data_IF_520522960501
#
_entry.id   IF_520522960501
#
_cell.length_a   1.000
_cell.length_b   1.000
_cell.length_c   1.000
_cell.angle_alpha   90.00
_cell.angle_beta   90.00
_cell.angle_gamma   90.00
#
_symmetry.space_group_name_H-M   'P 1'
#
loop_
_entity.id
_entity.type
_entity.pdbx_description
1 polymer ?
#
# COMPACT_ATOMS: atom_id res chain seq x y z
N UNK A 1 -35.40 -6.30 45.57
CA UNK A 1 -34.39 -5.12 45.26
C UNK A 1 -33.49 -5.79 44.68
N UNK A 2 -33.21 -5.89 43.28
CA UNK A 2 -32.25 -6.38 42.52
C UNK A 2 -31.78 -5.92 41.47
N UNK A 3 -30.68 -4.85 41.56
CA UNK A 3 -29.86 -4.20 40.67
C UNK A 3 -28.82 -5.55 39.97
N UNK A 4 -29.06 -5.71 38.80
CA UNK A 4 -27.67 -6.33 37.59
C UNK A 4 -27.08 -5.30 37.07
N UNK A 5 -25.73 -5.45 37.81
CA UNK A 5 -25.11 -4.41 37.31
C UNK A 5 -24.32 -5.09 35.51
N UNK A 6 -24.94 -4.47 35.25
CA UNK A 6 -24.01 -4.94 33.00
C UNK A 6 -22.99 -3.71 32.70
N UNK A 7 -22.21 -4.65 33.27
CA UNK A 7 -20.47 -4.47 32.87
C UNK A 7 -20.94 -4.11 31.53
N UNK A 8 -20.36 -2.89 31.03
CA UNK A 8 -19.85 -2.55 29.35
C UNK A 8 -18.80 -2.55 29.43
N UNK A 9 -18.51 -3.68 28.64
CA UNK A 9 -17.07 -4.28 28.00
C UNK A 9 -16.71 -3.16 27.07
N UNK A 10 -15.76 -1.79 26.75
CA UNK A 10 -15.94 -1.05 26.15
C UNK A 10 -14.37 -1.60 25.76
N UNK A 11 -14.59 -1.92 24.35
CA UNK A 11 -13.68 -3.01 23.08
C UNK A 11 -13.37 -1.44 22.53
N UNK A 12 -12.20 -1.01 23.14
CA UNK A 12 -11.40 -0.01 22.44
C UNK A 12 -11.29 -0.64 20.87
N UNK A 13 -11.94 -0.34 20.12
CA UNK A 13 -10.98 -0.35 18.58
C UNK A 13 -9.47 0.66 18.73
N UNK A 14 -8.57 -0.56 18.77
CA UNK A 14 -7.54 0.16 18.44
C UNK A 14 -7.18 0.47 17.01
N UNK A 15 -7.29 1.87 17.12
CA UNK A 15 -7.09 2.12 15.31
C UNK A 15 -5.67 2.71 15.65
N UNK A 16 -4.79 1.61 14.70
CA UNK A 16 -3.36 1.05 14.52
C UNK A 16 -2.55 2.37 14.18
N UNK A 17 -2.09 3.06 14.97
CA UNK A 17 -1.18 3.99 14.85
C UNK A 17 0.19 3.66 13.80
N UNK A 18 -0.08 2.53 13.13
CA UNK A 18 1.28 2.07 12.53
C UNK A 18 1.65 3.07 11.10
N UNK A 19 0.61 4.02 10.75
CA UNK A 19 0.92 4.33 9.17
C UNK A 19 1.37 5.91 9.57
N UNK A 20 1.95 6.53 11.18
CA UNK A 20 2.62 7.17 10.73
C UNK A 20 3.83 7.39 11.83
N UNK A 21 4.16 6.26 12.77
CA UNK A 21 5.25 5.95 13.74
C UNK A 21 6.68 5.82 12.67
N UNK A 22 7.76 6.28 12.89
CA UNK A 22 8.66 6.04 12.12
C UNK A 22 9.90 5.83 13.31
N UNK A 23 10.17 4.25 13.04
CA UNK A 23 11.19 3.89 14.22
C UNK A 23 12.66 4.53 14.24
N UNK A 24 13.24 5.23 13.31
CA UNK A 24 14.25 5.98 13.41
C UNK A 24 14.04 7.10 14.42
N UNK A 25 13.21 7.73 14.65
CA UNK A 25 12.46 8.75 15.63
C UNK A 25 12.11 8.53 16.93
N UNK A 26 11.25 7.70 16.69
CA UNK A 26 10.43 7.10 18.42
C UNK A 26 10.43 5.83 18.52
N UNK A 27 9.80 5.45 19.45
CA UNK A 27 9.25 3.96 19.70
C UNK A 27 8.15 3.57 19.23
N UNK A 28 8.08 2.73 18.12
CA UNK A 28 6.96 2.22 17.73
C UNK A 28 6.60 0.77 18.53
N UNK A 29 5.46 0.18 18.04
CA UNK A 29 4.62 -0.79 17.98
C UNK A 29 5.14 -1.62 17.18
N UNK A 30 5.52 -2.97 17.31
CA UNK A 30 5.77 -4.00 16.48
C UNK A 30 4.85 -3.95 15.10
N UNK A 31 5.51 -4.19 14.08
CA UNK A 31 4.51 -4.69 12.88
C UNK A 31 4.33 -6.16 12.93
N UNK A 32 2.86 -6.17 12.30
CA UNK A 32 2.53 -7.02 12.15
C UNK A 32 3.52 -7.97 11.30
N UNK A 33 3.72 -9.30 11.64
CA UNK A 33 4.64 -10.17 10.31
C UNK A 33 3.48 -11.23 9.60
N UNK A 34 4.25 -11.74 8.47
CA UNK A 34 3.68 -12.96 7.82
C UNK A 34 3.69 -13.92 8.77
N UNK A 35 3.07 -14.63 9.15
CA UNK A 35 3.13 -16.06 9.97
C UNK A 35 3.39 -17.27 9.41
N UNK A 36 3.80 -16.57 8.18
CA UNK A 36 3.65 -17.85 6.89
C UNK A 36 4.90 -17.88 5.74
N UNK A 37 5.51 -18.95 5.72
CA UNK A 37 6.83 -18.80 4.55
C UNK A 37 6.53 -18.62 3.50
N UNK A 38 5.08 -18.61 3.05
CA UNK A 38 5.04 -18.35 1.57
C UNK A 38 3.12 -17.74 1.84
N UNK A 39 3.10 -16.83 1.07
CA UNK A 39 1.52 -16.32 1.07
C UNK A 39 1.09 -16.14 -0.58
N UNK A 40 0.04 -16.21 -0.80
CA UNK A 40 -0.44 -16.48 -2.38
C UNK A 40 -1.80 -15.15 -2.43
N UNK A 41 -2.16 -14.49 -3.25
CA UNK A 41 -3.61 -14.40 -3.48
C UNK A 41 -3.76 -14.15 -4.87
N UNK A 42 -4.68 -15.02 -5.38
CA UNK A 42 -5.24 -14.95 -7.04
C UNK A 42 -6.26 -13.83 -6.50
N UNK A 43 -6.68 -12.48 -7.54
CA UNK A 43 -7.07 -11.83 -7.44
C UNK A 43 -7.90 -11.75 -8.58
N UNK A 44 -8.09 -12.63 -9.42
CA UNK A 44 -8.94 -13.15 -10.67
C UNK A 44 -10.33 -14.26 -10.32
N UNK A 45 -9.88 -14.57 -8.46
CA UNK A 45 -11.34 -15.13 -7.61
C UNK A 45 -11.65 -14.81 -6.71
N UNK A 46 -11.04 -13.33 -6.48
CA UNK A 46 -12.06 -12.56 -5.33
C UNK A 46 -13.14 -11.19 -6.24
N UNK A 47 -13.84 -11.12 -5.40
CA UNK A 47 -14.77 -10.22 -5.34
C UNK A 47 -14.92 -8.92 -5.03
N UNK A 48 -14.03 -8.92 -3.78
CA UNK A 48 -14.02 -7.96 -2.41
C UNK A 48 -12.55 -7.90 -2.47
N UNK A 49 -11.77 -6.76 -1.68
CA UNK A 49 -11.08 -6.68 -0.76
C UNK A 49 -10.44 -8.01 -0.06
N UNK A 50 -9.51 -8.77 -0.04
CA UNK A 50 -9.27 -9.64 1.11
C UNK A 50 -9.07 -9.19 2.60
N UNK A 51 -9.16 -9.99 3.35
CA UNK A 51 -9.08 -9.80 4.54
C UNK A 51 -7.59 -9.18 5.41
N UNK A 52 -6.46 -9.63 4.36
CA UNK A 52 -5.04 -9.70 4.67
C UNK A 52 -4.56 -8.37 4.31
N UNK A 53 -5.58 -7.45 3.00
CA UNK A 53 -5.20 -6.68 2.83
C UNK A 53 -5.90 -5.86 3.26
N UNK A 54 -5.33 -3.98 2.88
CA UNK A 54 -6.39 -2.82 3.38
C UNK A 54 -6.28 -1.70 1.86
N UNK A 55 -7.65 -1.61 1.56
CA UNK A 55 -7.93 -0.87 0.08
C UNK A 55 -7.61 0.98 0.83
N UNK A 56 -7.11 2.11 0.14
CA UNK A 56 -7.04 3.26 0.56
C UNK A 56 -8.22 4.33 0.31
N UNK A 57 -8.10 5.01 1.37
CA UNK A 57 -9.58 5.21 1.75
C UNK A 57 -9.79 6.74 0.74
N UNK A 58 -11.48 6.17 0.49
CA UNK A 58 -11.85 6.44 -0.96
C UNK A 58 -12.03 6.04 -2.06
N UNK A 59 -10.82 5.08 -2.59
CA UNK A 59 -10.92 4.32 -3.70
C UNK A 59 -12.23 3.13 -3.41
N UNK A 60 -12.42 2.69 -5.10
CA UNK A 60 -12.95 2.03 -5.17
C UNK A 60 -12.57 1.26 -5.89
N UNK A 61 -12.12 -0.54 -5.86
CA UNK A 61 -11.46 -1.71 -6.24
C UNK A 61 -12.59 -2.50 -6.46
N UNK A 62 -12.57 -2.72 -8.12
CA UNK A 62 -13.26 -3.82 -9.14
C UNK A 62 -12.49 -4.95 -9.18
N UNK A 63 -12.82 -6.05 -8.94
CA UNK A 63 -12.33 -7.23 -9.52
C UNK A 63 -13.09 -7.71 -10.73
N UNK A 64 -12.74 -7.55 -11.42
CA UNK A 64 -12.28 -8.10 -12.82
C UNK A 64 -12.62 -9.29 -13.41
N UNK A 65 -11.65 -9.98 -14.55
CA UNK A 65 -11.32 -11.43 -15.27
C UNK A 65 -9.71 -11.46 -15.03
N UNK A 66 -9.33 -10.20 -14.94
CA UNK A 66 -7.90 -9.97 -15.00
C UNK A 66 -7.33 -9.74 -13.60
N UNK A 67 -8.42 -9.74 -12.73
CA UNK A 67 -8.12 -9.42 -10.91
C UNK A 67 -8.65 -8.03 -10.59
N UNK A 68 -7.97 -7.36 -9.60
CA UNK A 68 -7.87 -5.98 -8.88
C UNK A 68 -7.56 -5.01 -10.32
N UNK A 69 -8.68 -4.17 -10.29
CA UNK A 69 -8.94 -2.84 -11.09
C UNK A 69 -8.39 -1.57 -10.71
N UNK A 70 -7.22 -1.53 -10.67
CA UNK A 70 -6.58 0.15 -10.23
C UNK A 70 -7.29 0.89 -11.24
N UNK A 71 -8.41 1.64 -10.95
CA UNK A 71 -8.73 2.80 -12.20
C UNK A 71 -8.52 4.15 -11.42
N UNK A 72 -7.49 4.82 -12.80
CA UNK A 72 -7.74 6.45 -12.34
C UNK A 72 -8.42 6.66 -13.53
N UNK A 73 -9.60 7.82 -13.37
CA UNK A 73 -10.87 8.06 -13.98
C UNK A 73 -10.73 9.76 -13.90
N UNK A 74 -10.31 9.98 -12.93
CA UNK A 74 -10.27 11.88 -13.15
C UNK A 74 -9.11 11.72 -11.75
N UNK A 75 -9.18 13.34 -12.47
CA UNK A 75 -8.00 14.35 -11.18
C UNK A 75 -8.72 13.91 -9.70
N UNK A 76 -7.43 13.24 -9.04
CA UNK A 76 -7.14 12.97 -7.56
C UNK A 76 -7.37 11.08 -7.41
N UNK A 77 -8.10 10.69 -8.32
CA UNK A 77 -7.74 8.88 -8.08
C UNK A 77 -7.13 8.72 -8.00
N UNK A 78 -6.49 7.74 -6.90
CA UNK A 78 -5.26 7.36 -6.65
C UNK A 78 -5.64 5.82 -5.54
N UNK A 79 -5.89 5.25 -6.26
CA UNK A 79 -6.16 3.92 -5.44
C UNK A 79 -5.53 3.07 -4.91
N UNK A 80 -5.48 2.79 -3.87
CA UNK A 80 -3.66 1.55 -3.62
C UNK A 80 -4.24 0.75 -2.45
N UNK A 81 -3.35 -0.53 -2.43
CA UNK A 81 -3.48 -1.97 -2.28
C UNK A 81 -2.53 -2.48 -1.45
N UNK A 82 -2.52 -2.23 -0.20
CA UNK A 82 -1.71 -3.04 0.31
C UNK A 82 -1.87 -4.19 1.50
N UNK A 83 -1.09 -4.57 1.84
CA UNK A 83 -0.76 -5.71 3.07
C UNK A 83 -1.15 -5.16 4.47
N UNK A 84 -1.92 -6.38 4.91
CA UNK A 84 -1.70 -5.57 6.43
C UNK A 84 -0.77 -6.48 7.21
N UNK A 85 0.01 -6.95 6.47
CA UNK A 85 1.07 -7.50 7.34
C UNK A 85 2.54 -7.40 6.32
N UNK A 86 3.65 -7.69 7.36
CA UNK A 86 4.84 -7.36 6.50
C UNK A 86 6.23 -8.35 6.34
N UNK A 87 7.05 -8.41 5.63
CA UNK A 87 7.78 -9.46 5.35
C UNK A 87 9.03 -9.08 5.64
N UNK A 88 10.05 -10.02 6.26
CA UNK A 88 11.27 -9.50 6.69
C UNK A 88 12.72 -10.80 5.60
N UNK A 89 12.78 -10.00 4.44
CA UNK A 89 13.51 -10.55 3.56
C UNK A 89 12.34 -11.64 2.88
N UNK A 90 12.99 -12.58 1.96
CA UNK A 90 12.01 -13.47 1.12
C UNK A 90 11.70 -12.74 -0.25
N UNK A 91 10.83 -13.49 -1.32
CA UNK A 91 10.75 -12.91 -2.24
C UNK A 91 9.08 -12.15 -2.47
N UNK A 92 9.02 -11.12 -3.32
CA UNK A 92 7.64 -10.62 -4.10
C UNK A 92 7.73 -10.99 -5.06
N UNK A 93 6.74 -11.61 -5.76
CA UNK A 93 6.16 -11.19 -7.34
C UNK A 93 5.04 -11.34 -7.40
N UNK A 94 4.54 -10.69 -8.69
CA UNK A 94 3.49 -9.33 -8.75
C UNK A 94 3.08 -9.71 -10.71
N UNK A 95 1.82 -10.34 -10.80
CA UNK A 95 1.43 -10.13 -12.23
C UNK A 95 0.63 -9.14 -12.26
N UNK A 96 0.80 -8.06 -13.18
CA UNK A 96 0.10 -6.83 -13.69
C UNK A 96 -0.15 -6.67 -15.10
N UNK A 97 -1.23 -5.81 -15.63
CA UNK A 97 -1.00 -5.50 -16.73
C UNK A 97 -0.92 -3.90 -16.43
N UNK A 98 -0.19 -2.99 -17.29
CA UNK A 98 0.01 -1.96 -16.99
C UNK A 98 -0.78 -0.89 -17.18
N UNK A 99 -1.59 0.06 -16.42
CA UNK A 99 -2.44 1.28 -16.93
C UNK A 99 -2.20 1.71 -18.38
N UNK A 100 -2.90 2.14 -19.10
CA UNK A 100 -2.49 2.93 -20.48
C UNK A 100 -3.01 4.14 -19.96
N UNK A 101 -1.49 5.23 -20.79
CA UNK A 101 -2.17 6.79 -20.70
C UNK A 101 -0.90 7.26 -20.42
N UNK A 102 -0.85 8.82 -21.18
CA UNK A 102 0.31 9.71 -20.47
C UNK A 102 0.09 10.70 -19.58
N UNK A 103 1.43 10.27 -18.52
CA UNK A 103 1.56 10.88 -16.81
C UNK A 103 0.23 10.15 -16.05
N UNK A 104 -0.02 8.76 -16.38
CA UNK A 104 -0.48 7.66 -15.47
C UNK A 104 0.24 6.60 -15.47
N UNK A 105 0.64 6.37 -13.86
CA UNK A 105 1.77 5.61 -13.28
C UNK A 105 0.99 4.13 -12.46
N UNK A 106 1.85 3.07 -13.17
CA UNK A 106 1.25 1.73 -12.43
C UNK A 106 2.65 1.56 -11.38
N UNK A 107 2.12 0.79 -9.88
CA UNK A 107 3.12 1.02 -9.31
C UNK A 107 3.28 -0.16 -8.40
N UNK A 108 4.12 -0.98 -7.55
CA UNK A 108 4.20 -2.08 -6.97
C UNK A 108 5.71 -1.78 -5.68
N UNK A 109 5.53 -1.44 -5.06
CA UNK A 109 6.23 -1.00 -4.26
C UNK A 109 6.38 -2.11 -2.60
N UNK A 110 7.29 -2.04 -1.96
CA UNK A 110 7.98 -2.12 -0.67
C UNK A 110 8.33 -1.38 -0.17
N UNK A 111 7.79 -1.04 0.91
CA UNK A 111 8.14 -0.04 1.83
C UNK A 111 8.21 -0.18 3.60
N UNK A 112 8.91 -0.01 4.47
CA UNK A 112 8.73 -0.34 5.81
C UNK A 112 8.83 1.18 6.38
N UNK A 113 8.31 1.25 7.87
CA UNK A 113 8.38 2.28 8.51
C UNK A 113 9.48 3.20 8.97
N UNK A 114 10.41 2.65 8.33
CA UNK A 114 11.56 4.22 8.67
C UNK A 114 11.28 4.10 6.98
N UNK A 115 11.02 3.80 6.43
CA UNK A 115 10.97 4.39 4.95
C UNK A 115 12.11 4.13 3.36
N UNK A 116 12.61 2.65 4.08
CA UNK A 116 13.13 1.87 3.42
C UNK A 116 12.54 1.79 2.18
N UNK A 117 12.73 1.17 1.26
CA UNK A 117 11.82 1.17 -0.23
C UNK A 117 12.17 0.55 -1.64
N UNK A 118 11.75 -0.62 -1.76
CA UNK A 118 12.17 -1.05 -3.31
C UNK A 118 10.77 -0.47 -4.23
N UNK A 119 10.73 -0.22 -5.16
CA UNK A 119 9.49 0.09 -6.15
C UNK A 119 9.53 -0.58 -7.64
N UNK A 120 8.98 -0.54 -8.37
CA UNK A 120 8.53 -1.40 -9.36
C UNK A 120 7.67 -0.06 -10.26
N UNK A 121 8.01 0.74 -11.15
CA UNK A 121 7.37 2.32 -11.76
C UNK A 121 7.44 1.37 -12.73
N UNK A 122 6.13 1.65 -13.55
CA UNK A 122 5.71 1.40 -15.17
C UNK A 122 5.07 2.86 -15.73
N UNK A 123 5.54 3.27 -16.61
CA UNK A 123 4.55 4.56 -17.61
C UNK A 123 3.36 3.91 -18.15
N UNK A 124 2.47 4.31 -18.38
CA UNK A 124 1.23 4.08 -19.22
C UNK A 124 1.57 4.59 -20.43
N UNK A 125 2.41 5.65 -21.01
CA UNK A 125 2.96 5.57 -21.93
C UNK A 125 4.17 5.40 -22.36
N UNK A 126 4.77 4.07 -21.47
CA UNK A 126 5.88 3.24 -22.07
C UNK A 126 7.43 4.66 -21.58
N UNK A 127 7.36 5.90 -20.63
CA UNK A 127 8.00 6.96 -21.34
C UNK A 127 8.34 6.83 -22.21
N UNK A 128 7.27 7.55 -23.58
CA UNK A 128 7.17 7.80 -24.84
C UNK A 128 8.44 6.92 -25.93
N UNK A 129 8.44 5.42 -25.47
CA UNK A 129 9.10 4.57 -25.93
C UNK A 129 8.25 4.01 -26.53
N UNK A 130 8.51 2.49 -27.63
CA UNK A 130 7.90 1.90 -28.52
C UNK A 130 7.82 0.64 -28.15
N UNK A 131 8.75 0.49 -26.74
CA UNK A 131 8.54 -0.58 -26.39
C UNK A 131 8.21 -0.75 -24.94
N UNK A 132 7.52 -1.73 -24.07
CA UNK A 132 7.31 -1.73 -22.99
C UNK A 132 8.55 -1.32 -21.72
N UNK A 133 8.27 -0.43 -20.81
CA UNK A 133 9.57 -0.29 -19.97
C UNK A 133 8.92 -0.11 -18.88
N UNK A 134 9.88 -0.26 -17.68
CA UNK A 134 9.61 0.10 -16.17
C UNK A 134 10.72 0.50 -15.74
N UNK A 135 10.88 1.24 -14.63
CA UNK A 135 11.72 1.81 -13.47
C UNK A 135 11.49 0.96 -12.38
N UNK A 136 12.98 0.43 -12.00
CA UNK A 136 13.24 0.55 -10.84
C UNK A 136 14.20 1.28 -9.94
N UNK A 137 13.30 1.43 -8.67
CA UNK A 137 14.38 2.29 -7.89
C UNK A 137 14.41 2.08 -6.22
N UNK A 138 15.11 2.20 -5.52
CA UNK A 138 15.25 1.91 -4.07
C UNK A 138 15.45 3.61 -3.11
N UNK A 139 15.12 3.40 -2.38
CA UNK A 139 15.51 4.40 -0.94
C UNK A 139 15.99 3.76 0.37
N UNK A 140 16.64 4.33 0.92
CA UNK A 140 16.97 3.78 2.29
C UNK A 140 17.01 4.39 3.57
N UNK A 141 16.09 5.08 4.69
CA UNK A 141 16.09 5.75 5.99
C UNK A 141 15.72 7.06 5.17
N UNK A 142 15.12 7.41 4.11
CA UNK A 142 14.97 8.93 3.76
C UNK A 142 14.36 9.47 4.65
N UNK A 143 15.00 10.20 5.11
CA UNK A 143 14.44 11.77 6.16
C UNK A 143 12.85 12.18 5.25
N UNK A 144 11.84 12.13 6.38
CA UNK A 144 10.71 13.07 6.07
C UNK A 144 11.01 14.23 6.03
N UNK A 145 11.79 15.10 4.59
CA UNK A 145 11.85 16.43 4.88
C UNK A 145 10.40 16.87 5.56
N UNK A 146 10.40 17.77 6.51
CA UNK A 146 9.45 18.76 7.11
C UNK A 146 8.84 19.10 6.26
N UNK A 147 7.44 19.30 6.10
CA UNK A 147 6.68 20.03 5.13
C UNK A 147 6.72 21.50 5.61
N UNK A 148 7.93 22.23 5.40
CA UNK A 148 8.11 23.24 5.21
C UNK A 148 8.80 24.64 4.10
N UNK A 149 9.25 23.75 3.60
CA UNK A 149 9.68 24.25 2.21
C UNK A 149 8.55 23.45 0.90
N UNK A 150 7.75 23.05 0.52
CA UNK A 150 7.06 22.94 -0.68
C UNK A 150 7.47 22.07 -1.63
N UNK A 151 8.96 21.86 -1.38
CA UNK A 151 9.40 20.87 -2.43
C UNK A 151 9.91 19.02 -1.70
N UNK A 152 8.43 18.77 -1.39
CA UNK A 152 8.29 16.90 -1.59
C UNK A 152 8.46 16.34 -2.86
N UNK A 153 10.02 16.14 -2.69
CA UNK A 153 9.23 14.99 -4.06
C UNK A 153 8.51 14.55 -3.90
N UNK A 154 7.75 14.29 -4.57
CA UNK A 154 6.37 14.10 -5.19
C UNK A 154 6.30 12.64 -5.26
N UNK A 155 7.21 11.29 -5.03
CA UNK A 155 6.96 10.15 -5.03
C UNK A 155 5.84 10.18 -4.32
N UNK A 156 4.55 10.17 -4.63
CA UNK A 156 3.53 10.02 -4.00
C UNK A 156 2.88 8.46 -3.68
N UNK A 157 3.27 8.43 -2.59
CA UNK A 157 2.74 7.40 -1.75
C UNK A 157 2.36 5.64 -2.19
N UNK A 158 1.81 4.95 -1.37
CA UNK A 158 1.40 4.79 -0.21
C UNK A 158 0.03 4.05 -0.62
#
# INVERSE_FOLDING_TARGET
MGKILAAALLAFAAVTAADTCDPLNTKCPPNAGSANSTYTVDFTKQSSVPPEWTLSNYANLNFGSKGAEFTVAKRFDSPQLWTNFYIHYGKVEIVAQVAPGTGIVSSAVLMSDDLDEIDLEFSGNNFRDTAGKGQNNYYGKVARLDRVNGEAFADCYR
#
